data_IF_264096483569
#
_entry.id   IF_264096483569
#
_cell.length_a   1.000
_cell.length_b   1.000
_cell.length_c   1.000
_cell.angle_alpha   90.00
_cell.angle_beta   90.00
_cell.angle_gamma   90.00
#
_symmetry.space_group_name_H-M   'P 1'
#
loop_
_entity.id
_entity.type
_entity.pdbx_description
1 polymer ?
#
# COMPACT_ATOMS: atom_id res chain seq x y z
N UNK A 1 13.62 -11.56 -7.23
CA UNK A 1 12.45 -11.20 -6.98
C UNK A 1 10.87 -10.51 -7.60
N UNK A 2 10.06 -10.62 -7.32
CA UNK A 2 9.01 -10.03 -7.53
C UNK A 2 8.10 -8.70 -6.85
N UNK A 3 8.10 -7.85 -7.81
CA UNK A 3 7.27 -6.69 -7.60
C UNK A 3 6.04 -6.33 -8.40
N UNK A 4 4.78 -5.87 -7.39
CA UNK A 4 3.63 -5.11 -8.03
C UNK A 4 3.46 -3.65 -8.09
N UNK A 5 2.89 -3.33 -9.39
CA UNK A 5 2.99 -2.36 -9.41
C UNK A 5 1.07 -1.61 -9.05
N UNK A 6 1.42 -0.08 -8.00
CA UNK A 6 0.40 -0.38 -7.10
C UNK A 6 -0.75 0.85 -8.14
N UNK A 7 -0.39 0.92 -9.04
CA UNK A 7 -1.77 1.74 -9.92
C UNK A 7 -2.35 0.74 -10.98
N UNK A 8 -1.35 -0.10 -11.26
CA UNK A 8 -2.19 -0.92 -12.43
C UNK A 8 -1.79 -2.43 -11.84
N UNK A 9 -1.30 -2.92 -11.18
CA UNK A 9 -1.38 -4.05 -10.42
C UNK A 9 -0.36 -5.62 -11.31
N UNK A 10 0.10 -5.10 -12.17
CA UNK A 10 1.57 -5.58 -12.72
C UNK A 10 2.49 -6.27 -12.59
N UNK A 11 2.72 -7.26 -11.81
CA UNK A 11 3.51 -8.15 -11.31
C UNK A 11 4.73 -8.46 -12.42
N UNK A 12 5.63 -7.77 -11.90
CA UNK A 12 7.29 -7.73 -13.02
C UNK A 12 8.58 -8.15 -12.05
N UNK A 13 9.42 -9.15 -12.78
CA UNK A 13 10.73 -9.03 -12.13
C UNK A 13 11.06 -7.68 -11.17
N UNK A 14 12.09 -7.74 -10.34
CA UNK A 14 12.64 -6.74 -10.29
C UNK A 14 13.84 -6.40 -11.40
N UNK A 15 14.56 -7.34 -11.90
CA UNK A 15 15.08 -7.02 -13.28
C UNK A 15 14.62 -6.83 -14.12
N UNK A 16 13.25 -7.09 -14.40
CA UNK A 16 12.47 -6.51 -15.64
C UNK A 16 12.32 -5.03 -14.97
N UNK A 17 11.99 -4.91 -13.83
CA UNK A 17 11.46 -3.01 -13.79
C UNK A 17 12.88 -2.21 -13.31
N UNK A 18 14.01 -2.95 -13.08
CA UNK A 18 15.44 -2.50 -13.38
C UNK A 18 15.45 -2.11 -14.65
N UNK A 19 15.43 -3.15 -15.51
CA UNK A 19 15.71 -3.07 -16.92
C UNK A 19 14.96 -2.40 -17.52
N UNK A 20 14.08 -1.32 -17.52
CA UNK A 20 12.88 -0.51 -18.05
C UNK A 20 13.83 -0.75 -19.58
N UNK A 21 13.33 -0.94 -20.31
CA UNK A 21 14.14 -1.16 -21.58
C UNK A 21 13.44 0.76 -22.51
N UNK A 22 14.41 1.14 -23.36
CA UNK A 22 14.31 2.48 -23.97
C UNK A 22 12.74 2.50 -24.67
N UNK A 23 12.26 1.74 -24.84
CA UNK A 23 10.78 1.53 -25.14
C UNK A 23 9.90 2.03 -23.88
N UNK A 24 9.93 1.84 -22.65
CA UNK A 24 9.01 2.29 -21.48
C UNK A 24 9.79 3.46 -21.01
N UNK A 25 11.15 4.40 -21.61
CA UNK A 25 11.12 5.42 -21.30
C UNK A 25 11.09 6.34 -22.22
N UNK A 26 11.19 6.21 -23.89
CA UNK A 26 10.38 6.73 -25.26
C UNK A 26 8.80 6.62 -24.72
N UNK A 27 8.37 5.98 -24.30
CA UNK A 27 6.42 5.95 -23.59
C UNK A 27 6.55 7.30 -22.66
N UNK A 28 7.19 7.13 -21.57
CA UNK A 28 6.75 8.13 -21.03
C UNK A 28 7.52 9.27 -21.57
N UNK A 29 8.82 9.55 -22.31
CA UNK A 29 8.90 10.64 -22.64
C UNK A 29 7.95 11.81 -23.95
N UNK A 30 7.00 10.19 -24.04
CA UNK A 30 5.60 10.67 -25.49
C UNK A 30 4.94 11.02 -24.50
N UNK A 31 4.49 10.72 -23.33
CA UNK A 31 3.56 11.28 -22.18
C UNK A 31 3.93 12.47 -21.97
N UNK A 32 4.74 12.88 -21.64
CA UNK A 32 5.40 14.16 -20.93
C UNK A 32 4.94 15.18 -22.19
N UNK A 33 5.05 14.71 -23.39
CA UNK A 33 4.24 16.09 -24.14
C UNK A 33 2.84 16.34 -23.85
N UNK A 34 2.18 15.42 -23.30
CA UNK A 34 0.79 15.63 -22.69
C UNK A 34 0.97 16.62 -21.60
N UNK A 35 1.56 16.41 -21.26
CA UNK A 35 2.23 17.63 -19.75
C UNK A 35 1.26 17.09 -18.55
N UNK A 36 0.33 17.85 -17.85
CA UNK A 36 0.06 17.45 -16.43
C UNK A 36 -1.22 16.62 -16.64
N UNK A 37 -1.25 16.12 -17.76
CA UNK A 37 -2.35 14.93 -18.00
C UNK A 37 -1.76 13.45 -18.13
N UNK A 38 -0.20 13.32 -18.45
CA UNK A 38 0.53 12.47 -18.23
C UNK A 38 0.40 11.04 -17.47
N UNK A 39 0.00 11.64 -16.18
CA UNK A 39 0.32 10.70 -15.03
C UNK A 39 -1.22 10.20 -14.63
N UNK A 40 -2.27 10.90 -14.67
CA UNK A 40 -3.58 10.75 -15.03
C UNK A 40 -3.50 9.47 -15.72
N UNK A 41 -3.02 10.01 -17.18
CA UNK A 41 -3.14 8.92 -18.45
C UNK A 41 -2.46 7.43 -18.01
N UNK A 42 -1.87 7.42 -17.52
CA UNK A 42 -1.13 6.62 -16.93
C UNK A 42 -1.62 5.29 -16.16
N UNK A 43 -2.67 5.98 -15.00
CA UNK A 43 -3.75 5.80 -13.95
C UNK A 43 -5.10 4.87 -14.43
N UNK A 44 -5.20 5.66 -15.99
CA UNK A 44 -6.36 5.27 -16.46
C UNK A 44 -6.28 4.23 -16.88
N UNK A 45 -5.23 4.30 -18.27
CA UNK A 45 -4.84 3.23 -18.71
C UNK A 45 -5.17 1.73 -17.61
N UNK A 46 -4.36 1.50 -16.70
CA UNK A 46 -4.41 0.54 -15.70
C UNK A 46 -5.76 0.01 -15.43
N UNK A 47 -7.03 0.80 -15.42
CA UNK A 47 -8.16 0.44 -15.25
C UNK A 47 -8.84 -0.71 -16.30
N UNK A 48 -8.23 -0.40 -17.92
CA UNK A 48 -8.52 -1.39 -19.31
C UNK A 48 -7.93 -3.12 -18.63
N UNK A 49 -7.44 -3.05 -17.75
CA UNK A 49 -6.24 -4.31 -17.17
C UNK A 49 -7.07 -5.21 -16.56
N UNK A 50 -7.47 -6.21 -17.12
CA UNK A 50 -8.15 -7.69 -16.49
C UNK A 50 -7.08 -8.37 -15.25
N UNK A 51 -7.72 -9.20 -14.43
CA UNK A 51 -6.29 -9.82 -13.48
C UNK A 51 -5.79 -10.63 -13.71
N UNK A 52 -6.05 -11.89 -14.99
CA UNK A 52 -5.59 -12.51 -15.59
C UNK A 52 -4.31 -12.23 -16.62
N UNK A 53 -4.35 -10.85 -17.04
CA UNK A 53 -4.11 -10.55 -18.38
C UNK A 53 -3.50 -9.23 -18.75
N UNK A 54 -2.38 -9.43 -19.08
CA UNK A 54 -1.68 -7.94 -18.63
C UNK A 54 -1.58 -7.50 -20.08
N UNK A 55 -1.83 -5.77 -20.05
CA UNK A 55 -2.57 -5.02 -20.83
C UNK A 55 -1.25 -4.84 -21.95
N UNK A 56 -1.55 -5.21 -23.25
CA UNK A 56 -0.45 -5.17 -24.70
C UNK A 56 -0.48 -4.13 -25.10
N UNK A 57 0.97 -3.57 -25.63
CA UNK A 57 0.86 -2.33 -26.08
C UNK A 57 -0.22 -1.68 -27.37
N UNK A 58 0.10 -2.20 -28.55
CA UNK A 58 -1.52 -2.40 -28.91
C UNK A 58 -2.68 -2.52 -28.71
N UNK A 59 -3.31 -3.09 -27.32
CA UNK A 59 -3.98 -2.35 -26.84
C UNK A 59 -4.18 -1.41 -26.23
N UNK A 60 -2.89 -0.72 -25.64
CA UNK A 60 -2.57 0.33 -25.16
C UNK A 60 -2.89 1.63 -26.29
N UNK A 61 -2.16 1.62 -27.49
CA UNK A 61 -1.76 2.67 -28.23
C UNK A 61 -3.54 2.74 -29.13
N UNK A 62 -4.27 1.59 -29.27
CA UNK A 62 -5.57 1.28 -29.43
C UNK A 62 -6.94 2.84 -28.27
N UNK A 63 -6.45 2.62 -27.83
CA UNK A 63 -7.16 3.06 -26.49
C UNK A 63 -6.41 4.92 -26.72
N UNK A 64 -5.01 4.81 -26.48
CA UNK A 64 -4.69 5.85 -26.51
C UNK A 64 -5.40 6.81 -27.39
N UNK A 65 -5.38 6.78 -29.39
CA UNK A 65 -5.81 7.11 -29.95
C UNK A 65 -7.39 7.51 -30.25
N UNK A 66 -8.17 6.51 -29.32
CA UNK A 66 -9.38 6.68 -29.62
C UNK A 66 -9.49 8.27 -28.49
N UNK A 67 -8.72 8.59 -27.55
CA UNK A 67 -8.46 9.53 -26.63
C UNK A 67 -8.12 10.69 -27.49
N UNK A 68 -7.49 10.35 -28.14
CA UNK A 68 -5.92 11.60 -28.29
C UNK A 68 -6.68 12.59 -29.39
N UNK A 69 -7.84 12.59 -30.32
CA UNK A 69 -8.82 12.67 -31.36
C UNK A 69 -9.56 13.69 -30.06
N UNK A 70 -10.48 13.43 -29.14
CA UNK A 70 -10.57 14.55 -28.12
C UNK A 70 -10.47 15.46 -27.39
N UNK A 71 -8.90 14.74 -26.90
CA UNK A 71 -7.76 15.46 -26.44
C UNK A 71 -7.89 17.03 -26.92
N UNK A 72 -7.25 16.17 -28.04
CA UNK A 72 -6.93 17.21 -29.15
C UNK A 72 -7.92 18.59 -29.55
N UNK A 73 -9.01 18.30 -29.71
CA UNK A 73 -10.01 18.77 -29.96
C UNK A 73 -10.80 19.40 -28.46
N UNK A 74 -9.92 19.29 -27.28
CA UNK A 74 -11.10 19.69 -26.53
C UNK A 74 -12.25 19.52 -26.26
N UNK A 75 -12.58 19.03 -25.97
CA UNK A 75 -14.20 18.45 -26.13
C UNK A 75 -14.67 17.10 -26.45
N UNK A 76 -15.74 16.76 -26.27
CA UNK A 76 -16.32 15.55 -26.21
C UNK A 76 -17.37 15.35 -27.20
N UNK A 77 -17.83 14.09 -27.71
CA UNK A 77 -19.07 13.71 -28.16
C UNK A 77 -20.02 12.78 -27.17
N UNK A 78 -21.21 13.15 -26.37
CA UNK A 78 -21.96 12.97 -25.95
C UNK A 78 -23.28 12.91 -26.74
N UNK A 79 -23.95 11.32 -26.96
CA UNK A 79 -25.11 11.38 -28.04
C UNK A 79 -25.25 12.69 -29.21
N UNK A 80 -25.80 13.07 -29.06
CA UNK A 80 -26.35 14.51 -29.48
C UNK A 80 -25.95 15.69 -29.32
N UNK A 81 -24.84 15.56 -28.35
CA UNK A 81 -24.32 17.02 -27.61
C UNK A 81 -22.71 17.40 -27.86
N UNK A 82 -21.94 18.00 -27.71
CA UNK A 82 -20.76 18.55 -27.47
C UNK A 82 -20.61 19.25 -26.22
N UNK A 83 -19.88 18.35 -25.74
CA UNK A 83 -19.40 19.42 -24.17
C UNK A 83 -17.53 19.51 -24.33
N UNK A 84 -17.47 20.74 -23.39
CA UNK A 84 -15.94 21.42 -23.30
C UNK A 84 -15.52 20.47 -22.47
N UNK A 85 -14.20 20.06 -22.77
CA UNK A 85 -13.55 19.27 -22.21
C UNK A 85 -12.14 19.92 -22.28
N UNK A 86 -11.64 20.46 -21.65
CA UNK A 86 -10.52 21.36 -21.49
C UNK A 86 -9.22 19.95 -20.54
N UNK A 87 -8.18 20.14 -20.92
CA UNK A 87 -7.06 19.36 -20.16
C UNK A 87 -7.46 19.11 -18.82
N UNK A 88 -7.76 20.22 -17.83
CA UNK A 88 -8.04 19.93 -16.46
C UNK A 88 -9.54 19.47 -16.42
N UNK A 89 -10.74 19.68 -17.23
CA UNK A 89 -11.94 18.33 -17.03
C UNK A 89 -10.83 17.22 -17.62
N UNK A 90 -9.88 16.98 -18.14
CA UNK A 90 -9.75 15.42 -18.06
C UNK A 90 -9.16 14.51 -16.83
N UNK A 91 -8.35 15.66 -16.88
CA UNK A 91 -7.45 15.31 -15.04
C UNK A 91 -8.46 14.95 -13.76
N UNK A 92 -9.47 15.94 -13.91
CA UNK A 92 -10.16 16.21 -12.48
C UNK A 92 -10.92 14.35 -13.14
N UNK A 93 -11.30 14.67 -14.33
CA UNK A 93 -12.74 13.65 -14.87
C UNK A 93 -12.09 11.62 -14.40
N UNK A 94 -10.34 11.66 -14.47
CA UNK A 94 -9.94 10.83 -14.18
C UNK A 94 -9.83 10.36 -13.04
N UNK A 95 -9.03 11.75 -12.34
CA UNK A 95 -9.13 11.23 -10.26
C UNK A 95 -10.48 10.73 -9.70
N UNK A 96 -11.09 11.34 -10.51
CA UNK A 96 -12.62 10.90 -9.85
C UNK A 96 -13.07 9.50 -9.92
N UNK A 97 -12.36 9.24 -11.08
CA UNK A 97 -12.48 7.89 -11.54
C UNK A 97 -11.93 6.74 -10.33
N UNK A 98 -10.29 7.22 -10.38
CA UNK A 98 -9.54 6.58 -9.75
C UNK A 98 -9.78 6.39 -8.22
N UNK A 99 -10.13 7.22 -7.73
CA UNK A 99 -10.76 7.37 -6.08
C UNK A 99 -11.84 6.52 -6.22
N UNK A 100 -12.42 6.45 -7.21
CA UNK A 100 -14.23 5.72 -6.85
C UNK A 100 -13.71 4.37 -7.00
N UNK A 101 -12.51 3.81 -7.99
CA UNK A 101 -12.04 2.45 -7.91
C UNK A 101 -11.80 2.23 -6.41
N UNK A 102 -10.67 3.48 -5.99
CA UNK A 102 -10.13 3.00 -4.44
C UNK A 102 -11.20 3.18 -3.52
N UNK A 103 -12.29 2.90 -3.48
CA UNK A 103 -13.71 2.58 -2.83
C UNK A 103 -14.24 1.24 -3.08
N UNK A 104 -13.53 0.30 -3.97
CA UNK A 104 -14.14 -0.54 -4.91
C UNK A 104 -15.79 -0.35 -5.26
N UNK A 105 -16.21 0.49 -5.86
CA UNK A 105 -17.19 1.10 -6.37
C UNK A 105 -17.31 0.91 -7.71
N UNK A 106 -16.35 0.43 -8.60
CA UNK A 106 -16.33 0.24 -9.72
C UNK A 106 -16.04 -1.32 -10.19
N UNK A 107 -16.61 -1.89 -11.32
CA UNK A 107 -16.70 -2.81 -12.03
C UNK A 107 -15.44 -2.74 -12.85
N UNK A 108 -14.10 -3.41 -12.44
CA UNK A 108 -13.00 -3.56 -13.64
C UNK A 108 -13.04 -5.08 -14.78
N UNK A 109 -12.42 -4.90 -15.40
CA UNK A 109 -11.95 -3.75 -16.15
C UNK A 109 -13.11 -3.27 -16.93
N UNK A 110 -12.04 -1.83 -17.27
CA UNK A 110 -13.24 -1.45 -18.19
C UNK A 110 -13.39 -2.00 -19.27
N UNK A 111 -14.14 -1.73 -20.23
CA UNK A 111 -14.20 -2.14 -21.66
C UNK A 111 -14.08 -1.23 -22.75
N UNK A 112 -14.72 0.73 -21.96
CA UNK A 112 -14.94 1.34 -22.99
C UNK A 112 -14.65 2.61 -22.40
N UNK A 113 -14.90 4.10 -23.10
CA UNK A 113 -14.60 5.23 -22.67
C UNK A 113 -15.98 6.11 -21.86
N UNK A 114 -16.98 4.98 -22.33
CA UNK A 114 -18.42 5.53 -21.57
C UNK A 114 -18.94 6.10 -20.53
N UNK A 115 -18.09 5.58 -19.83
CA UNK A 115 -18.02 6.08 -18.20
C UNK A 115 -17.66 7.47 -18.35
N UNK A 116 -15.91 7.34 -18.72
CA UNK A 116 -15.01 8.32 -18.50
C UNK A 116 -16.13 9.52 -19.05
N UNK A 117 -16.56 9.25 -20.34
CA UNK A 117 -17.44 10.51 -20.65
C UNK A 117 -18.83 10.71 -20.20
N UNK A 118 -19.09 10.09 -19.45
CA UNK A 118 -20.19 10.47 -18.05
C UNK A 118 -19.83 11.69 -17.24
N UNK A 119 -18.83 11.10 -16.79
CA UNK A 119 -17.88 11.67 -15.70
C UNK A 119 -17.65 13.23 -16.47
N UNK A 120 -16.82 13.83 -17.60
CA UNK A 120 -16.51 14.47 -18.13
C UNK A 120 -17.86 15.74 -18.50
N UNK A 121 -18.81 14.77 -18.56
CA UNK A 121 -20.19 15.68 -19.03
C UNK A 121 -20.78 16.47 -17.84
N UNK A 122 -20.25 15.49 -16.65
CA UNK A 122 -20.62 16.55 -15.02
C UNK A 122 -19.08 17.99 -14.86
N UNK A 123 -18.53 17.49 -15.19
CA UNK A 123 -17.69 18.82 -15.17
C UNK A 123 -18.12 19.87 -15.22
N UNK A 124 -17.23 20.93 -14.10
CA UNK A 124 -17.87 22.10 -14.34
C UNK A 124 -16.22 22.84 -13.80
N UNK A 125 -15.91 24.27 -14.16
CA UNK A 125 -15.05 24.87 -14.18
C UNK A 125 -14.42 24.45 -12.20
N UNK A 126 -15.59 24.82 -11.49
CA UNK A 126 -15.10 25.13 -10.10
C UNK A 126 -14.15 23.54 -9.72
N UNK A 127 -14.40 22.86 -10.57
CA UNK A 127 -13.59 21.35 -10.31
C UNK A 127 -12.42 21.24 -10.70
N UNK A 128 -11.99 22.09 -11.66
CA UNK A 128 -10.27 22.29 -11.63
C UNK A 128 -10.05 22.26 -10.56
N UNK A 129 -8.76 20.92 -10.40
CA UNK A 129 -7.58 20.74 -9.87
C UNK A 129 -7.16 21.84 -9.22
N UNK A 130 -6.54 22.86 -8.00
CA UNK A 130 -6.48 23.73 -7.83
C UNK A 130 -5.09 23.55 -8.48
N UNK A 131 -4.50 24.67 -9.35
CA UNK A 131 -3.09 24.30 -9.54
C UNK A 131 -1.84 24.58 -8.83
N UNK A 132 -1.57 23.28 -8.07
CA UNK A 132 -0.68 23.13 -6.90
C UNK A 132 0.38 23.53 -8.17
N UNK A 133 1.24 24.78 -8.71
CA UNK A 133 1.51 25.27 -9.59
C UNK A 133 3.09 25.05 -9.05
N UNK A 134 3.42 23.70 -8.51
CA UNK A 134 4.75 23.55 -7.88
C UNK A 134 5.05 22.33 -8.72
N UNK A 135 5.78 21.42 -10.10
CA UNK A 135 5.87 20.47 -10.58
C UNK A 135 6.64 19.67 -9.40
N UNK A 136 5.99 18.81 -8.74
CA UNK A 136 6.38 17.74 -7.77
C UNK A 136 7.47 16.88 -8.85
N UNK A 137 8.98 17.44 -8.54
CA UNK A 137 9.54 16.95 -9.46
C UNK A 137 10.21 15.34 -8.37
N UNK A 138 10.40 14.37 -9.02
CA UNK A 138 10.84 13.04 -7.65
C UNK A 138 11.80 13.52 -6.99
N UNK A 139 12.57 14.73 -6.83
CA UNK A 139 13.04 15.46 -5.84
C UNK A 139 12.49 15.50 -4.85
N UNK A 140 11.67 16.67 -5.02
CA UNK A 140 10.41 17.18 -4.14
C UNK A 140 9.38 15.74 -3.42
N UNK A 141 8.94 15.04 -3.92
CA UNK A 141 8.35 14.08 -3.33
C UNK A 141 9.37 13.05 -2.15
N UNK A 142 10.67 12.81 -2.93
CA UNK A 142 11.61 12.05 -2.24
C UNK A 142 11.77 12.88 -0.75
N UNK A 143 12.41 14.66 -0.60
CA UNK A 143 12.63 15.45 0.19
C UNK A 143 11.17 15.30 1.25
N UNK A 144 10.23 15.27 0.57
CA UNK A 144 8.82 14.89 1.23
C UNK A 144 8.56 14.18 2.29
N UNK A 145 9.18 12.84 1.42
CA UNK A 145 9.51 11.25 1.99
C UNK A 145 11.03 11.13 3.18
N UNK A 146 12.06 12.02 2.91
CA UNK A 146 12.86 11.90 3.20
C UNK A 146 13.40 12.37 4.56
N UNK A 147 13.44 11.54 5.42
CA UNK A 147 14.05 11.69 7.40
C UNK A 147 14.92 12.78 7.77
N UNK A 148 14.86 13.70 7.65
CA UNK A 148 16.19 14.93 7.79
C UNK A 148 16.95 14.43 8.35
N UNK A 149 18.36 14.76 8.64
CA UNK A 149 19.59 14.01 8.87
C UNK A 149 19.53 14.25 10.17
N UNK A 150 18.75 15.01 11.13
CA UNK A 150 18.67 14.91 12.68
C UNK A 150 17.62 13.71 12.71
N UNK A 151 16.64 13.37 12.44
CA UNK A 151 15.84 12.46 12.65
C UNK A 151 16.54 10.79 11.91
N UNK A 152 17.61 11.00 10.91
CA UNK A 152 18.43 9.53 10.97
C UNK A 152 19.09 9.73 11.75
N UNK A 153 20.07 10.44 12.24
CA UNK A 153 21.07 10.79 13.49
C UNK A 153 20.43 10.33 14.80
N UNK A 154 18.71 11.03 15.16
CA UNK A 154 17.93 10.10 16.41
C UNK A 154 18.06 8.63 16.71
N UNK A 155 17.23 7.91 15.46
CA UNK A 155 17.28 6.73 14.90
C UNK A 155 18.24 5.87 15.02
N UNK A 156 19.61 6.63 14.26
CA UNK A 156 20.92 5.61 14.81
C UNK A 156 21.23 5.74 15.69
N UNK A 157 20.95 6.65 16.79
CA UNK A 157 21.27 7.04 18.46
C UNK A 157 20.70 5.70 19.25
N UNK A 158 19.13 6.29 18.92
CA UNK A 158 18.10 4.49 19.55
C UNK A 158 18.67 3.40 19.62
N UNK A 159 19.19 2.93 17.66
CA UNK A 159 19.69 1.85 17.73
C UNK A 159 20.92 1.39 18.16
N UNK A 160 21.75 2.57 18.69
CA UNK A 160 22.80 2.09 19.21
C UNK A 160 22.99 2.19 20.78
N UNK A 161 21.76 2.79 21.12
CA UNK A 161 21.35 2.72 22.60
C UNK A 161 20.31 1.11 22.91
N UNK A 162 19.70 0.69 21.98
CA UNK A 162 19.20 -0.69 21.66
C UNK A 162 20.67 -1.77 21.67
N UNK A 163 21.14 -1.59 21.16
CA UNK A 163 22.46 -2.89 20.80
C UNK A 163 23.12 -2.76 22.61
N UNK A 164 23.54 -2.05 22.95
CA UNK A 164 24.22 -2.51 24.41
C UNK A 164 22.80 -2.30 25.57
N UNK A 165 21.55 -2.37 25.32
CA UNK A 165 20.71 -2.74 26.40
C UNK A 165 20.68 -4.32 26.68
N UNK A 166 20.97 -4.97 27.53
CA UNK A 166 20.55 -6.52 27.49
C UNK A 166 19.27 -6.62 28.08
N UNK A 167 19.02 -7.47 27.05
CA UNK A 167 17.60 -8.16 26.91
C UNK A 167 16.93 -8.29 28.54
N UNK A 168 15.58 -7.91 28.80
CA UNK A 168 14.86 -8.03 30.37
C UNK A 168 15.04 -9.46 30.30
N UNK A 169 15.41 -10.50 29.30
CA UNK A 169 14.85 -11.91 29.68
C UNK A 169 16.09 -12.32 29.07
N UNK A 170 17.11 -13.04 29.94
CA UNK A 170 18.22 -13.75 29.73
C UNK A 170 18.03 -15.51 28.76
N UNK A 171 18.61 -15.21 27.38
CA UNK A 171 18.58 -16.21 26.61
C UNK A 171 18.40 -18.02 27.21
N UNK A 172 19.78 -17.90 28.23
CA UNK A 172 19.21 -19.04 28.77
C UNK A 172 18.37 -19.36 29.93
N UNK A 173 17.58 -18.47 30.55
CA UNK A 173 16.15 -18.50 31.01
C UNK A 173 14.95 -18.51 30.28
N UNK A 174 15.39 -18.23 29.05
CA UNK A 174 14.12 -18.14 27.90
C UNK A 174 13.91 -19.58 27.42
N UNK A 175 15.38 -19.95 27.23
CA UNK A 175 15.19 -21.49 26.16
C UNK A 175 15.00 -22.94 27.75
N UNK A 176 15.31 -22.28 29.31
CA UNK A 176 15.12 -23.18 29.77
C UNK A 176 13.20 -23.56 30.10
N UNK A 177 12.80 -22.20 29.85
CA UNK A 177 11.23 -22.15 29.98
C UNK A 177 10.68 -23.16 28.69
N UNK A 178 11.01 -22.69 27.37
CA UNK A 178 10.35 -23.61 26.02
C UNK A 178 11.03 -25.05 26.20
N UNK A 179 12.04 -25.33 26.85
CA UNK A 179 12.21 -26.98 27.27
C UNK A 179 11.56 -27.23 28.39
N UNK A 180 11.08 -26.62 29.28
CA UNK A 180 10.16 -27.17 30.37
C UNK A 180 8.51 -27.09 30.14
N UNK A 181 8.13 -26.27 29.19
CA UNK A 181 7.09 -26.18 28.30
C UNK A 181 7.12 -27.79 27.50
N UNK A 182 8.48 -27.96 26.52
CA UNK A 182 8.08 -29.14 25.53
C UNK A 182 8.21 -30.41 26.25
N UNK A 183 8.19 -30.57 27.42
CA UNK A 183 8.70 -31.40 28.66
C UNK A 183 7.16 -31.55 29.47
N UNK A 184 6.05 -30.94 29.35
CA UNK A 184 4.96 -30.65 30.04
C UNK A 184 3.80 -30.13 29.26
N UNK A 185 3.78 -30.92 28.25
CA UNK A 185 2.31 -30.13 27.16
C UNK A 185 1.22 -29.83 28.10
N UNK A 186 0.98 -30.28 29.14
CA UNK A 186 -0.47 -29.87 29.93
C UNK A 186 0.03 -28.47 30.94
N UNK A 187 1.14 -28.15 30.42
CA UNK A 187 1.55 -26.67 31.25
C UNK A 187 0.94 -25.34 30.24
N UNK A 188 -0.49 -24.98 31.18
CA UNK A 188 -1.03 -24.06 30.19
C UNK A 188 -1.61 -22.99 31.29
N UNK A 189 -1.97 -21.63 31.06
CA UNK A 189 -2.90 -20.54 31.86
C UNK A 189 -4.21 -20.47 30.47
N UNK A 190 -5.39 -20.27 31.65
CA UNK A 190 -6.29 -20.30 30.91
C UNK A 190 -6.67 -19.25 29.77
N UNK A 191 -6.95 -19.63 29.35
CA UNK A 191 -7.64 -18.93 27.34
C UNK A 191 -6.45 -18.23 27.13
N UNK A 192 -5.15 -18.61 27.32
CA UNK A 192 -3.56 -18.19 26.66
C UNK A 192 -3.10 -19.59 25.57
N UNK A 193 -3.27 -19.35 24.44
CA UNK A 193 -2.57 -20.50 23.63
C UNK A 193 -1.44 -21.18 23.83
N UNK A 194 -0.87 -22.03 23.77
CA UNK A 194 0.35 -22.72 24.43
C UNK A 194 1.58 -21.82 23.41
N UNK A 195 1.52 -21.36 22.55
CA UNK A 195 2.20 -20.67 21.62
C UNK A 195 2.83 -19.30 22.14
N UNK A 196 1.51 -18.95 22.85
CA UNK A 196 1.53 -17.14 23.43
C UNK A 196 2.29 -17.08 25.21
N UNK A 197 2.04 -18.39 25.67
CA UNK A 197 2.27 -18.25 27.68
C UNK A 197 3.72 -17.95 27.35
N UNK A 198 4.88 -18.08 26.72
CA UNK A 198 6.51 -17.65 26.95
C UNK A 198 5.25 -16.19 27.01
N UNK A 199 5.17 -15.12 25.38
CA UNK A 199 5.55 -13.91 25.39
C UNK A 199 4.71 -13.18 26.60
N UNK A 200 3.44 -13.69 27.11
CA UNK A 200 2.70 -13.22 27.94
C UNK A 200 3.33 -13.55 29.41
N UNK A 201 4.00 -14.62 29.41
CA UNK A 201 4.84 -14.77 30.95
C UNK A 201 6.20 -13.93 31.24
N UNK A 202 6.68 -13.26 29.98
CA UNK A 202 8.16 -12.27 30.72
C UNK A 202 7.10 -11.50 30.17
N UNK A 203 5.98 -10.51 29.56
CA UNK A 203 5.51 -9.22 29.62
C UNK A 203 5.04 -8.63 30.98
N UNK A 204 4.63 -10.08 32.02
CA UNK A 204 4.16 -10.20 33.57
C UNK A 204 4.88 -10.15 34.24
N UNK A 205 6.51 -10.54 34.13
CA UNK A 205 7.74 -10.99 34.59
C UNK A 205 7.98 -9.30 35.58
N UNK A 206 8.20 -9.62 36.74
CA UNK A 206 8.91 -8.44 37.24
C UNK A 206 10.28 -8.54 37.70
N UNK A 207 10.81 -7.17 37.81
CA UNK A 207 12.55 -7.46 37.76
C UNK A 207 13.55 -8.31 38.40
N UNK A 208 13.02 -8.74 39.29
CA UNK A 208 13.48 -10.00 40.26
C UNK A 208 13.51 -11.58 40.57
N UNK A 209 12.24 -11.74 39.68
CA UNK A 209 11.50 -13.21 39.37
C UNK A 209 11.90 -13.57 38.31
N UNK A 210 12.02 -14.95 37.87
CA UNK A 210 12.11 -15.70 36.97
C UNK A 210 11.21 -16.23 36.51
N UNK A 211 11.30 -16.42 35.15
CA UNK A 211 10.04 -17.04 34.15
C UNK A 211 8.89 -18.03 34.42
N UNK A 212 9.64 -19.08 35.06
CA UNK A 212 9.05 -19.85 35.76
C UNK A 212 8.49 -19.18 36.80
N UNK A 213 9.10 -18.67 38.08
CA UNK A 213 8.28 -17.93 38.74
C UNK A 213 7.00 -17.15 38.69
N UNK A 214 7.27 -16.48 37.67
CA UNK A 214 6.00 -15.73 37.09
C UNK A 214 5.17 -16.40 37.06
N UNK A 215 5.16 -17.50 35.94
CA UNK A 215 4.67 -18.28 35.93
C UNK A 215 3.49 -19.33 36.58
N UNK A 216 4.59 -19.62 37.43
CA UNK A 216 4.05 -20.06 38.58
C UNK A 216 2.98 -18.89 39.48
N UNK A 217 3.15 -17.97 39.73
CA UNK A 217 2.11 -16.62 39.90
C UNK A 217 1.09 -16.34 39.49
N UNK A 218 1.72 -16.72 38.26
CA UNK A 218 0.05 -16.38 37.48
C UNK A 218 -0.95 -17.40 37.70
N UNK A 219 -0.12 -18.70 37.49
CA UNK A 219 -0.89 -19.88 37.77
C UNK A 219 -1.58 -19.71 39.00
N UNK A 220 -1.09 -19.48 40.30
CA UNK A 220 -1.63 -19.83 41.32
C UNK A 220 -2.82 -18.48 41.50
N UNK A 221 -3.16 -17.08 40.30
CA UNK A 221 -4.13 -16.16 40.52
C UNK A 221 -5.00 -16.63 39.63
N UNK A 222 -5.18 -17.90 38.93
CA UNK A 222 -5.97 -18.35 38.60
C UNK A 222 -7.20 -18.99 39.39
N UNK A 223 -8.31 -18.29 39.42
CA UNK A 223 -9.67 -19.37 40.54
C UNK A 223 -9.52 -20.57 40.25
N UNK A 224 -8.94 -21.57 41.75
CA UNK A 224 -9.50 -22.91 41.61
C UNK A 224 -10.85 -23.12 41.80
N UNK A 225 -11.24 -23.84 40.35
CA UNK A 225 -12.94 -24.23 40.45
C UNK A 225 -12.18 -25.84 40.54
N UNK A 226 -11.75 -25.93 41.83
CA UNK A 226 -12.33 -27.62 42.68
C UNK A 226 -13.85 -27.61 42.61
N UNK A 227 -14.10 -28.57 42.01
CA UNK A 227 -15.45 -28.97 41.63
C UNK A 227 -16.21 -29.07 43.13
N UNK A 228 -17.56 -28.97 42.96
CA UNK A 228 -18.59 -29.78 43.49
C UNK A 228 -19.46 -30.71 42.47
N UNK A 229 -19.16 -31.67 42.24
CA UNK A 229 -20.22 -32.31 41.52
C UNK A 229 -20.60 -33.07 42.83
N UNK A 230 -21.57 -34.35 42.69
CA UNK A 230 -22.06 -35.15 41.64
C UNK A 230 -23.15 -34.78 40.56
#
# INVERSE_FOLDING_TARGET
>A
MKTRCPACGATTSLDALLGHSEASRAFLASLKLTGELAAPLIKYLGLFRSESRDLTFERTAKILDELAADIIAKQIKRGHHFHPAPTAAWIWAINTIIERRDQGKLQLPFKNHGYLYEVLTSYKPEYAPAQDARPRTHAAVQAAIAKTDAQRAADQAEHERLKHEKPAVPFAEMMAFTQLNTKQPERGLKNIPAEHLMAFVAQHKAPNETLEQCYQRLKALEPQEQGATP
#
